data_IF_580577860926
#
_entry.id   IF_580577860926
#
_cell.length_a   1.000
_cell.length_b   1.000
_cell.length_c   1.000
_cell.angle_alpha   90.00
_cell.angle_beta   90.00
_cell.angle_gamma   90.00
#
_symmetry.space_group_name_H-M   'P 1'
#
loop_
_entity.id
_entity.type
_entity.pdbx_description
1 polymer ?
#
# COMPACT_ATOMS: atom_id res chain seq x y z
N UNK A 1 -3.08 -18.34 -6.41
CA UNK A 1 -4.24 -18.17 -5.75
C UNK A 1 -4.72 -18.13 -4.41
N UNK A 2 -3.65 -19.16 -3.24
CA UNK A 2 -3.97 -18.45 -1.63
C UNK A 2 -3.62 -17.14 -1.70
N UNK A 3 -2.43 -16.62 -2.07
CA UNK A 3 -2.23 -15.13 -2.03
C UNK A 3 -2.91 -14.35 -2.62
N UNK A 4 -3.77 -14.82 -3.74
CA UNK A 4 -4.43 -13.24 -4.01
C UNK A 4 -5.83 -13.80 -3.03
N UNK A 5 -6.37 -14.46 -2.90
CA UNK A 5 -7.70 -14.85 -1.54
C UNK A 5 -7.56 -14.40 -0.69
N UNK A 6 -5.94 -14.10 0.07
CA UNK A 6 -5.61 -13.36 1.33
C UNK A 6 -5.69 -12.19 0.95
N UNK A 7 -5.32 -11.47 -0.46
CA UNK A 7 -5.48 -9.94 -0.55
C UNK A 7 -6.69 -9.67 -0.86
N UNK A 8 -7.60 -10.03 -1.08
CA UNK A 8 -8.91 -10.32 -1.40
C UNK A 8 -9.98 -10.16 0.04
N UNK A 9 -9.55 -11.15 0.94
CA UNK A 9 -10.05 -11.14 2.48
C UNK A 9 -9.79 -9.81 2.71
N UNK A 10 -8.57 -9.11 2.83
CA UNK A 10 -8.23 -8.07 3.37
C UNK A 10 -9.25 -6.71 2.81
N UNK A 11 -9.53 -7.00 1.63
CA UNK A 11 -10.31 -5.69 1.36
C UNK A 11 -9.45 -5.40 -0.14
N UNK A 12 -8.30 -5.90 -0.43
CA UNK A 12 -7.76 -5.33 -1.29
C UNK A 12 -8.18 -6.00 -3.06
N UNK A 13 -8.01 -5.36 -4.26
CA UNK A 13 -7.68 -4.09 -4.37
C UNK A 13 -8.49 -3.13 -3.95
N UNK A 14 -9.32 -2.79 -3.57
CA UNK A 14 -10.62 -2.31 -3.24
C UNK A 14 -11.47 -2.09 -4.77
N UNK A 15 -11.54 -1.19 -5.47
CA UNK A 15 -12.16 -0.69 -6.59
C UNK A 15 -11.30 -1.55 -8.25
N UNK A 16 -10.03 -2.14 -7.73
CA UNK A 16 -9.16 -2.06 -8.44
C UNK A 16 -9.20 -3.19 -9.21
N UNK A 17 -7.95 -3.77 -9.65
CA UNK A 17 -7.89 -5.44 -10.29
C UNK A 17 -6.17 -6.03 -9.65
N UNK A 18 -7.10 -7.36 -9.21
CA UNK A 18 -5.43 -8.14 -9.35
C UNK A 18 -5.87 -9.46 -10.59
N UNK A 19 -4.08 -9.53 -10.99
CA UNK A 19 -4.15 -9.89 -12.37
C UNK A 19 -2.72 -10.63 -12.32
N UNK A 20 -2.99 -11.88 -12.26
CA UNK A 20 -1.69 -13.01 -12.72
C UNK A 20 -0.77 -12.25 -13.91
N UNK A 21 0.16 -12.02 -13.60
CA UNK A 21 1.40 -11.44 -14.56
C UNK A 21 2.38 -12.66 -14.85
N UNK A 22 3.03 -12.67 -15.99
CA UNK A 22 4.29 -13.77 -16.06
C UNK A 22 5.35 -13.48 -17.22
N UNK A 23 6.08 -13.54 -16.90
CA UNK A 23 7.57 -13.44 -17.65
C UNK A 23 8.70 -14.05 -17.57
N UNK A 24 8.90 -13.92 -18.83
CA UNK A 24 10.35 -15.13 -18.84
C UNK A 24 11.28 -14.72 -18.61
N UNK A 25 12.12 -15.62 -17.29
CA UNK A 25 13.26 -14.96 -16.74
C UNK A 25 14.36 -15.47 -17.78
N UNK A 26 15.72 -14.57 -17.48
CA UNK A 26 16.64 -14.98 -18.27
C UNK A 26 17.52 -16.21 -18.09
N UNK A 27 17.58 -17.37 -18.96
CA UNK A 27 18.08 -18.87 -18.77
C UNK A 27 19.92 -18.81 -18.29
N UNK A 28 20.37 -19.19 -17.29
CA UNK A 28 21.88 -19.73 -17.27
C UNK A 28 21.96 -20.47 -19.29
N UNK A 29 23.28 -19.95 -19.48
CA UNK A 29 23.78 -20.47 -20.91
C UNK A 29 23.92 -21.77 -20.87
N UNK A 30 23.26 -22.48 -21.64
CA UNK A 30 23.12 -23.79 -22.04
C UNK A 30 24.45 -24.43 -21.86
N UNK A 31 24.91 -25.52 -20.95
CA UNK A 31 25.71 -26.18 -21.22
C UNK A 31 25.72 -27.32 -21.79
N UNK A 32 26.65 -27.87 -22.51
CA UNK A 32 26.31 -29.12 -23.28
C UNK A 32 25.74 -30.94 -22.94
N UNK A 33 25.09 -31.22 -22.80
CA UNK A 33 24.31 -32.47 -22.41
C UNK A 33 23.16 -32.17 -21.82
N UNK A 34 22.83 -30.97 -21.29
CA UNK A 34 21.28 -30.46 -20.85
C UNK A 34 20.08 -30.09 -21.46
N UNK A 35 18.97 -30.92 -21.08
CA UNK A 35 18.05 -30.22 -21.19
C UNK A 35 17.57 -29.01 -21.35
N UNK A 36 16.55 -28.66 -22.44
CA UNK A 36 16.57 -27.21 -22.65
C UNK A 36 15.26 -27.18 -21.29
N UNK A 37 15.53 -26.17 -20.81
CA UNK A 37 14.38 -25.36 -19.75
C UNK A 37 14.40 -24.29 -19.75
N UNK A 38 13.25 -23.98 -19.48
CA UNK A 38 12.21 -22.64 -19.52
C UNK A 38 12.46 -22.02 -18.15
N UNK A 39 12.70 -21.22 -17.36
CA UNK A 39 12.64 -20.44 -16.45
C UNK A 39 11.31 -19.25 -16.57
N UNK A 40 10.03 -19.56 -15.93
CA UNK A 40 9.38 -18.96 -15.55
C UNK A 40 9.23 -17.91 -14.70
N UNK A 41 9.00 -16.28 -14.40
CA UNK A 41 8.41 -15.98 -13.21
C UNK A 41 7.25 -15.22 -13.62
N UNK A 42 6.64 -15.76 -12.15
CA UNK A 42 4.38 -15.25 -11.80
C UNK A 42 5.08 -14.57 -10.85
N UNK A 43 3.89 -13.50 -10.70
CA UNK A 43 3.34 -12.66 -9.74
C UNK A 43 2.18 -12.40 -10.07
N UNK A 44 1.76 -11.37 -8.94
CA UNK A 44 0.26 -10.75 -8.96
C UNK A 44 0.73 -9.43 -8.55
N UNK A 45 0.14 -8.62 -9.94
CA UNK A 45 -0.01 -7.59 -9.77
C UNK A 45 -1.64 -7.18 -9.51
N UNK A 46 -1.19 -5.32 -8.73
CA UNK A 46 -2.48 -5.15 -8.17
C UNK A 46 -2.60 -3.25 -9.46
N UNK A 47 -3.31 -3.09 -9.52
CA UNK A 47 -3.74 -2.14 -10.34
C UNK A 47 -4.88 -1.36 -9.24
N UNK A 48 -4.66 -0.17 -8.50
CA UNK A 48 -6.05 0.51 -7.93
C UNK A 48 -5.51 2.16 -8.24
N UNK A 49 -6.59 3.02 -7.57
CA UNK A 49 -6.60 3.95 -7.01
C UNK A 49 -6.11 3.85 -5.72
N UNK A 50 -5.45 4.78 -5.18
CA UNK A 50 -5.47 4.97 -3.32
C UNK A 50 -5.64 6.71 -3.39
N UNK A 51 -6.53 6.81 -2.71
CA UNK A 51 -7.37 8.30 -2.15
C UNK A 51 -6.60 8.50 -1.01
N UNK A 52 -5.70 9.96 -1.14
CA UNK A 52 -4.85 10.78 0.34
C UNK A 52 -5.57 10.78 1.41
N UNK A 53 -6.37 10.88 1.59
CA UNK A 53 -7.45 11.84 2.64
C UNK A 53 -6.71 10.82 4.02
N UNK A 54 -6.70 9.75 4.06
CA UNK A 54 -6.33 9.04 5.23
C UNK A 54 -5.32 10.12 5.90
N UNK A 55 -4.42 10.72 4.95
CA UNK A 55 -3.48 11.49 5.91
C UNK A 55 -4.19 12.79 6.48
N UNK A 56 -5.34 13.07 6.10
CA UNK A 56 -6.08 14.35 6.99
C UNK A 56 -6.46 14.06 8.37
N UNK A 57 -6.26 13.18 9.03
CA UNK A 57 -7.15 12.01 10.18
C UNK A 57 -5.83 12.45 10.81
N UNK A 58 -4.09 11.75 10.19
CA UNK A 58 -3.28 12.09 11.00
C UNK A 58 -2.82 13.40 11.20
N UNK A 59 -3.11 14.62 10.03
CA UNK A 59 -3.08 15.89 10.46
C UNK A 59 -4.17 16.84 11.83
N UNK A 60 -5.50 15.87 11.68
CA UNK A 60 -6.28 16.14 12.74
C UNK A 60 -5.71 15.72 14.18
N UNK A 61 -5.26 14.57 14.52
CA UNK A 61 -4.70 13.98 15.42
C UNK A 61 -3.77 14.72 15.82
N UNK A 62 -2.65 14.89 14.90
CA UNK A 62 -1.65 15.89 15.59
C UNK A 62 -2.14 17.42 15.58
N UNK A 63 -2.70 18.25 15.45
CA UNK A 63 -3.30 19.72 15.36
C UNK A 63 -3.56 19.65 16.81
N UNK A 64 -4.64 18.63 16.90
CA UNK A 64 -5.49 18.47 18.30
C UNK A 64 -4.21 18.07 19.54
N UNK A 65 -3.26 17.67 18.80
CA UNK A 65 -2.19 17.41 19.87
C UNK A 65 -1.40 18.56 20.35
N UNK A 66 -1.26 19.51 19.04
CA UNK A 66 -0.28 20.48 19.15
C UNK A 66 -1.09 22.42 20.22
N UNK A 67 -2.79 22.09 20.05
CA UNK A 67 -3.24 23.00 20.46
C UNK A 67 -3.45 22.20 22.36
N UNK A 68 -3.35 21.17 22.64
CA UNK A 68 -3.60 20.79 23.60
C UNK A 68 -1.98 20.97 24.48
N UNK A 69 -1.18 21.43 23.55
CA UNK A 69 0.24 21.92 23.89
C UNK A 69 0.30 23.52 23.64
N UNK A 70 -0.92 24.19 23.66
CA UNK A 70 -0.63 25.65 23.48
C UNK A 70 0.07 25.97 22.24
N UNK A 71 0.01 25.11 20.80
CA UNK A 71 0.87 25.85 20.04
C UNK A 71 -0.30 26.62 19.03
N UNK A 72 -0.17 27.72 18.32
CA UNK A 72 -1.00 28.31 17.92
C UNK A 72 -1.22 28.31 16.89
N UNK A 73 -2.07 27.12 16.06
CA UNK A 73 -2.44 26.40 15.62
C UNK A 73 -3.99 27.49 14.59
N UNK A 74 -4.22 27.87 13.39
CA UNK A 74 -5.50 27.85 13.35
C UNK A 74 -6.51 26.78 13.51
N UNK A 75 -7.45 27.37 13.64
CA UNK A 75 -8.98 25.56 13.74
C UNK A 75 -9.03 24.94 12.38
N UNK A 76 -9.28 23.72 11.84
CA UNK A 76 -9.49 23.32 11.02
C UNK A 76 -10.70 23.59 10.60
N UNK A 77 -10.86 24.03 9.27
CA UNK A 77 -11.91 24.04 8.62
C UNK A 77 -12.92 23.43 7.78
N UNK A 78 -13.86 22.69 9.09
CA UNK A 78 -14.34 21.00 8.05
C UNK A 78 -15.21 21.68 6.47
N UNK A 79 -15.34 22.69 6.40
CA UNK A 79 -16.02 23.58 4.89
C UNK A 79 -15.09 23.41 4.03
N UNK A 80 -13.63 23.47 4.45
CA UNK A 80 -12.71 23.74 3.43
C UNK A 80 -12.16 22.15 2.76
N UNK A 81 -12.69 22.27 1.55
CA UNK A 81 -12.19 20.94 0.60
C UNK A 81 -10.69 20.70 0.74
N UNK A 82 -9.73 21.17 1.32
CA UNK A 82 -8.71 20.90 1.55
C UNK A 82 -8.53 20.09 3.03
N UNK A 83 -9.69 19.82 3.98
CA UNK A 83 -9.47 19.16 5.54
C UNK A 83 -10.75 18.80 5.17
N UNK A 84 -11.78 19.00 4.71
CA UNK A 84 -13.28 18.09 4.36
C UNK A 84 -12.65 16.41 4.62
N UNK A 85 -13.35 15.42 5.16
CA UNK A 85 -13.28 14.26 5.28
C UNK A 85 -14.46 12.92 4.10
N UNK A 86 -14.30 12.59 3.03
CA UNK A 86 -15.01 11.77 2.51
C UNK A 86 -16.43 11.17 3.63
N UNK A 87 -17.35 10.89 3.48
CA UNK A 87 -18.60 10.21 3.91
C UNK A 87 -17.79 8.92 3.87
N UNK A 88 -17.53 8.45 3.52
CA UNK A 88 -17.06 6.92 4.19
C UNK A 88 -15.79 6.64 5.04
N UNK A 89 -15.46 7.40 5.01
CA UNK A 89 -13.94 7.85 5.89
C UNK A 89 -14.04 8.30 7.38
N UNK A 90 -14.94 9.54 7.19
CA UNK A 90 -15.87 10.80 8.82
C UNK A 90 -15.96 9.73 9.48
N UNK A 91 -16.74 8.44 9.78
CA UNK A 91 -17.07 7.51 10.63
C UNK A 91 -15.86 6.77 11.37
N UNK A 92 -14.84 6.07 10.26
CA UNK A 92 -13.71 5.85 10.90
C UNK A 92 -12.32 6.78 11.44
N UNK A 93 -12.71 7.77 10.65
CA UNK A 93 -11.72 9.05 11.38
C UNK A 93 -12.40 9.64 12.99
N UNK A 94 -13.62 9.22 12.92
CA UNK A 94 -13.48 9.56 14.27
C UNK A 94 -13.57 8.54 15.54
N UNK A 95 -13.00 7.22 15.02
CA UNK A 95 -12.55 6.07 15.71
C UNK A 95 -11.44 6.48 15.92
N UNK A 96 -10.92 6.55 14.82
CA UNK A 96 -9.73 7.01 15.15
C UNK A 96 -8.87 8.07 15.87
N UNK A 97 -9.52 8.81 16.00
CA UNK A 97 -9.22 10.25 16.69
C UNK A 97 -9.58 10.07 17.79
N UNK A 98 -10.64 9.15 18.35
CA UNK A 98 -10.71 9.04 19.59
C UNK A 98 -10.01 8.06 20.35
N UNK A 99 -8.87 7.17 19.66
CA UNK A 99 -8.58 6.55 19.47
C UNK A 99 -6.98 7.39 20.26
N UNK A 100 -6.58 7.85 19.28
CA UNK A 100 -5.75 9.04 19.55
C UNK A 100 -5.53 9.77 20.68
N UNK A 101 -6.64 10.04 20.98
CA UNK A 101 -7.05 10.61 22.88
C UNK A 101 -6.79 9.86 23.78
N UNK A 102 -6.82 8.70 23.30
CA UNK A 102 -6.22 7.44 24.65
C UNK A 102 -7.98 6.68 24.54
N UNK A 103 -8.90 6.77 23.98
CA UNK A 103 -10.15 6.05 24.07
C UNK A 103 -10.15 4.14 23.95
N UNK A 104 -10.56 3.33 24.25
CA UNK A 104 -10.69 2.11 23.65
C UNK A 104 -11.34 1.99 22.16
N UNK A 105 -11.04 2.73 21.10
CA UNK A 105 -12.08 2.76 19.77
C UNK A 105 -11.39 1.50 18.93
N UNK A 106 -12.08 0.60 18.26
CA UNK A 106 -11.58 -0.22 17.75
C UNK A 106 -12.08 0.05 16.37
N UNK A 107 -11.45 -0.68 15.01
CA UNK A 107 -12.32 -0.65 13.75
C UNK A 107 -12.94 -2.14 13.45
N UNK A 108 -13.99 -2.12 12.83
CA UNK A 108 -14.79 -3.17 12.26
C UNK A 108 -13.79 -4.23 11.27
N UNK A 109 -13.54 -5.04 11.00
CA UNK A 109 -13.21 -5.51 9.79
C UNK A 109 -13.61 -4.90 8.32
N UNK A 110 -14.43 -4.41 7.82
CA UNK A 110 -15.59 -3.59 6.97
C UNK A 110 -14.64 -2.27 7.18
N UNK A 111 -14.32 -1.71 8.21
CA UNK A 111 -13.54 -0.36 8.55
C UNK A 111 -12.13 -0.40 7.63
N UNK A 112 -11.91 -1.86 8.32
CA UNK A 112 -9.78 -1.63 7.72
C UNK A 112 -9.49 -2.24 6.59
N UNK A 113 -10.67 -2.99 5.81
CA UNK A 113 -11.03 -3.28 4.90
C UNK A 113 -11.15 -2.56 3.64
N UNK A 114 -12.26 -1.70 3.95
CA UNK A 114 -12.62 0.02 3.20
C UNK A 114 -11.30 0.58 3.56
N UNK A 115 -10.25 1.02 4.68
CA UNK A 115 -8.87 1.92 4.63
C UNK A 115 -7.78 0.81 3.83
N UNK A 116 -7.79 -0.33 3.59
CA UNK A 116 -7.05 -1.16 3.04
C UNK A 116 -7.23 -0.68 1.13
N UNK A 117 -8.35 -1.21 1.04
CA UNK A 117 -8.88 -0.86 -0.10
C UNK A 117 -8.58 0.35 -0.78
N UNK A 118 -9.06 1.34 0.11
CA UNK A 118 -9.01 2.62 -0.45
C UNK A 118 -7.89 3.93 -0.11
N UNK A 119 -7.92 3.89 1.06
CA UNK A 119 -6.98 4.97 1.83
C UNK A 119 -5.43 5.06 2.35
N UNK A 120 -4.96 3.17 2.24
CA UNK A 120 -4.13 2.70 2.87
C UNK A 120 -3.02 2.76 1.47
N UNK A 121 -2.02 3.35 1.30
CA UNK A 121 -1.02 3.09 0.40
C UNK A 121 -0.09 1.56 0.92
N UNK A 122 0.11 0.69 0.26
CA UNK A 122 1.01 -0.36 0.17
C UNK A 122 2.12 0.04 -0.58
N UNK A 123 2.90 0.26 0.45
CA UNK A 123 4.29 0.48 0.10
C UNK A 123 5.74 -0.46 -0.22
N UNK A 124 5.06 -2.04 0.40
CA UNK A 124 5.90 -2.93 0.00
C UNK A 124 5.39 -3.88 -0.91
N UNK A 125 5.96 -3.53 -1.67
CA UNK A 125 5.57 -4.30 -3.59
C UNK A 125 7.26 -4.65 -4.09
N UNK A 126 7.21 -5.64 -4.78
CA UNK A 126 8.14 -6.76 -5.77
C UNK A 126 8.30 -5.43 -7.19
N UNK A 127 7.80 -4.14 -7.05
CA UNK A 127 8.49 -3.35 -8.62
C UNK A 127 10.07 -3.02 -8.41
N UNK A 128 10.89 -2.85 -9.42
CA UNK A 128 12.01 -3.00 -9.28
C UNK A 128 12.51 -1.47 -9.37
N UNK A 129 13.27 -1.04 -8.20
CA UNK A 129 13.49 0.78 -8.26
C UNK A 129 14.01 1.17 -9.53
N UNK A 130 14.38 0.69 -10.40
CA UNK A 130 15.17 1.06 -11.67
C UNK A 130 14.75 0.67 -12.77
N UNK A 131 14.32 1.61 -13.75
CA UNK A 131 13.91 1.65 -14.93
C UNK A 131 14.89 1.00 -16.07
N UNK A 132 14.04 0.84 -17.75
CA UNK A 132 15.53 -0.29 -18.51
C UNK A 132 16.58 0.66 -18.44
N UNK A 133 17.51 0.78 -17.73
CA UNK A 133 18.86 1.08 -17.87
C UNK A 133 19.38 0.92 -19.79
N UNK A 134 19.23 1.15 -20.80
CA UNK A 134 19.81 0.72 -22.00
C UNK A 134 21.48 0.42 -21.89
N UNK A 135 22.44 1.28 -21.31
CA UNK A 135 23.82 1.28 -21.57
C UNK A 135 24.75 1.16 -19.80
N UNK A 136 24.61 0.08 -19.42
CA UNK A 136 25.05 -0.64 -18.49
C UNK A 136 25.52 -1.73 -18.45
N UNK A 137 26.82 -2.75 -18.61
CA UNK A 137 27.38 -4.01 -18.54
C UNK A 137 26.03 -4.81 -17.52
N UNK A 138 26.61 -6.47 -17.90
CA UNK A 138 25.60 -7.45 -17.96
C UNK A 138 25.46 -7.61 -15.67
N UNK A 139 26.10 -6.50 -15.25
CA UNK A 139 25.40 -7.11 -13.90
C UNK A 139 24.70 -5.75 -13.18
N UNK A 140 24.02 -5.80 -14.07
CA UNK A 140 22.81 -4.78 -13.52
C UNK A 140 21.84 -5.48 -12.86
N UNK A 141 22.13 -6.06 -11.17
CA UNK A 141 20.80 -6.59 -10.45
C UNK A 141 20.07 -5.79 -10.36
N UNK A 142 18.51 -6.13 -10.00
CA UNK A 142 17.09 -5.79 -9.78
C UNK A 142 17.36 -5.63 -8.79
N UNK A 143 16.88 -4.03 -7.97
CA UNK A 143 16.91 -4.02 -6.87
C UNK A 143 15.59 -3.79 -6.66
N UNK A 144 14.68 -3.95 -5.37
CA UNK A 144 13.32 -4.23 -5.25
C UNK A 144 13.29 -3.42 -3.70
N UNK A 145 14.09 -2.40 -3.69
CA UNK A 145 14.04 -1.15 -2.46
C UNK A 145 13.13 -1.45 -1.39
N UNK A 146 11.60 -1.49 -2.17
CA UNK A 146 10.61 -1.80 -1.41
C UNK A 146 9.88 -2.99 -1.42
N UNK A 147 10.72 -4.23 -1.19
CA UNK A 147 10.59 -5.22 -1.04
C UNK A 147 9.63 -5.53 -0.14
N UNK A 148 8.78 -6.36 0.54
CA UNK A 148 8.31 -6.62 1.89
C UNK A 148 9.31 -7.50 2.88
N UNK A 149 9.24 -7.29 4.44
CA UNK A 149 10.21 -7.20 5.24
C UNK A 149 9.83 -8.66 5.75
N UNK A 150 10.76 -9.44 6.38
CA UNK A 150 10.57 -10.84 6.64
C UNK A 150 9.28 -11.16 7.78
N UNK A 151 8.08 -11.31 7.44
CA UNK A 151 6.89 -11.70 8.16
C UNK A 151 6.06 -10.51 7.96
N UNK A 152 6.35 -9.64 7.16
CA UNK A 152 5.12 -8.74 5.85
C UNK A 152 4.29 -9.77 5.12
N UNK A 153 3.05 -8.96 5.19
CA UNK A 153 2.05 -10.29 4.85
C UNK A 153 2.25 -10.25 3.20
N UNK A 154 2.68 -10.84 2.67
CA UNK A 154 3.22 -11.17 0.86
C UNK A 154 1.77 -11.68 0.00
#
# INVERSE_FOLDING_TARGET
MKEADCLMGRGLPGSGELSPIAWRAAQPKHERGMVPSERWMVAVAMDRTVYGDLSKVALRAMHEAALNHEVPFEPIDDSDSRFNLPEDLAPIADKLLAYARGASSRLTLEEERNLLGRYIHTSAHWVPTVGLLLNKPANQRLAYNQRPQEGYPE
#
